data_IF_045034273801
#
_entry.id   IF_045034273801
#
_cell.length_a   1.000
_cell.length_b   1.000
_cell.length_c   1.000
_cell.angle_alpha   90.00
_cell.angle_beta   90.00
_cell.angle_gamma   90.00
#
_symmetry.space_group_name_H-M   'P 1'
#
loop_
_entity.id
_entity.type
_entity.pdbx_description
1 polymer ?
#
# COMPACT_ATOMS: atom_id res chain seq x y z
N UNK A 1 20.22 -3.52 44.66
CA UNK A 1 18.29 -2.65 43.87
C UNK A 1 18.10 -1.38 43.80
N UNK A 2 18.73 -0.82 43.46
CA UNK A 2 18.60 0.87 42.87
C UNK A 2 19.15 0.89 41.34
N UNK A 3 19.84 0.35 40.60
CA UNK A 3 20.13 0.55 39.44
C UNK A 3 18.86 0.29 38.56
N UNK A 4 17.85 -0.83 39.08
CA UNK A 4 16.72 -0.87 38.23
C UNK A 4 16.00 0.41 38.23
N UNK A 5 15.58 1.44 38.86
CA UNK A 5 14.75 2.28 39.46
C UNK A 5 14.95 3.65 38.85
N UNK A 6 16.25 4.04 38.52
CA UNK A 6 16.98 5.06 38.11
C UNK A 6 16.85 5.05 36.31
N UNK A 7 17.33 3.63 36.14
CA UNK A 7 16.87 3.32 34.62
C UNK A 7 15.32 3.12 34.15
N UNK A 8 14.62 2.64 34.61
CA UNK A 8 13.09 3.01 34.73
C UNK A 8 12.75 4.12 34.40
N UNK A 9 13.03 4.90 35.09
CA UNK A 9 12.83 6.38 35.19
C UNK A 9 13.05 7.02 33.70
N UNK A 10 14.82 6.72 33.21
CA UNK A 10 15.14 7.25 31.95
C UNK A 10 14.19 6.77 30.88
N UNK A 11 14.24 5.28 31.19
CA UNK A 11 13.24 4.97 30.01
C UNK A 11 11.95 5.28 30.09
N UNK A 12 11.16 5.86 31.02
CA UNK A 12 9.89 6.16 30.37
C UNK A 12 9.98 7.93 30.24
N UNK A 13 10.98 8.94 30.73
CA UNK A 13 11.17 9.93 30.08
C UNK A 13 11.54 9.89 28.79
N UNK A 14 12.13 8.82 27.74
CA UNK A 14 12.57 8.95 26.54
C UNK A 14 11.54 8.36 25.88
N UNK A 15 10.93 7.55 26.39
CA UNK A 15 9.05 7.38 25.48
C UNK A 15 8.56 8.12 25.68
N UNK A 16 8.64 9.18 26.36
CA UNK A 16 7.58 10.81 26.46
C UNK A 16 8.39 11.57 25.67
N UNK A 17 9.35 11.68 25.06
CA UNK A 17 10.07 12.12 23.93
C UNK A 17 9.93 11.87 22.90
N UNK A 18 9.90 10.48 22.72
CA UNK A 18 10.18 9.67 21.39
C UNK A 18 8.38 9.84 21.01
N UNK A 19 6.94 9.56 21.81
CA UNK A 19 5.80 9.49 21.64
C UNK A 19 5.67 10.80 21.34
N UNK A 20 5.96 12.61 21.78
CA UNK A 20 5.88 13.46 21.26
C UNK A 20 6.27 13.64 19.95
N UNK A 21 8.20 13.27 19.44
CA UNK A 21 8.39 13.17 17.84
C UNK A 21 7.52 12.92 17.36
N UNK A 22 7.15 11.22 17.71
CA UNK A 22 6.41 10.56 16.55
C UNK A 22 4.84 11.53 16.57
N UNK A 23 4.25 11.96 17.16
CA UNK A 23 3.14 12.87 16.80
C UNK A 23 3.16 13.76 15.75
N UNK A 24 4.58 14.90 16.44
CA UNK A 24 4.98 15.92 15.79
C UNK A 24 5.29 15.55 13.99
N UNK A 25 6.19 14.66 14.00
CA UNK A 25 6.67 13.89 12.54
C UNK A 25 4.95 13.67 11.58
N UNK A 26 4.24 12.65 12.40
CA UNK A 26 2.56 12.48 12.07
C UNK A 26 1.56 13.45 11.59
N UNK A 27 2.13 14.65 12.20
CA UNK A 27 0.97 16.12 12.29
C UNK A 27 1.92 16.15 10.64
N UNK A 28 3.03 16.17 10.43
CA UNK A 28 3.90 16.48 8.70
C UNK A 28 2.66 16.26 7.60
N UNK A 29 2.55 14.94 7.83
CA UNK A 29 1.98 14.10 6.82
C UNK A 29 0.46 14.07 6.81
N UNK A 30 0.15 14.58 8.12
CA UNK A 30 -1.61 14.54 8.10
C UNK A 30 -2.70 15.40 6.67
N UNK A 31 -1.79 16.00 6.34
CA UNK A 31 -2.81 17.06 4.83
C UNK A 31 -2.24 16.15 3.70
N UNK A 32 -1.55 15.43 3.71
CA UNK A 32 -1.72 14.26 2.31
C UNK A 32 -2.47 14.39 1.78
N UNK A 33 -3.10 14.66 0.63
CA UNK A 33 -4.00 13.52 0.07
C UNK A 33 -3.49 12.52 -0.35
N UNK A 34 -3.35 11.27 0.30
CA UNK A 34 -3.00 9.96 -0.06
C UNK A 34 -3.66 9.07 -1.40
N UNK A 35 -3.46 8.80 -2.13
CA UNK A 35 -4.08 8.22 -3.64
C UNK A 35 -4.78 7.12 -3.09
N UNK A 36 -4.69 6.08 -1.96
CA UNK A 36 -5.50 5.44 -0.98
C UNK A 36 -5.40 5.26 0.17
N UNK A 37 -6.75 4.80 0.75
CA UNK A 37 -6.98 4.97 1.87
C UNK A 37 -6.30 4.21 2.74
N UNK A 38 -5.68 2.76 2.10
CA UNK A 38 -4.63 1.90 3.07
C UNK A 38 -3.59 2.67 3.75
N UNK A 39 -3.18 4.09 2.75
CA UNK A 39 -2.08 4.51 3.19
C UNK A 39 -2.38 5.71 3.96
N UNK A 40 -3.49 6.25 3.70
CA UNK A 40 -4.01 7.32 4.60
C UNK A 40 -3.64 6.96 6.43
N UNK A 41 -2.96 7.62 6.92
CA UNK A 41 -2.59 7.54 8.57
C UNK A 41 -1.23 7.20 8.80
N UNK A 42 -0.74 6.86 7.33
CA UNK A 42 0.54 5.85 7.59
C UNK A 42 1.52 6.43 8.07
N UNK A 43 2.04 5.21 8.99
CA UNK A 43 3.21 5.18 9.68
C UNK A 43 4.41 4.74 9.29
N UNK A 44 4.89 5.00 8.48
CA UNK A 44 6.48 5.08 7.83
C UNK A 44 7.29 4.73 8.82
N UNK A 45 8.24 3.62 8.30
CA UNK A 45 9.57 3.38 8.71
C UNK A 45 10.58 3.48 7.59
N UNK A 46 11.68 4.55 8.58
CA UNK A 46 12.89 4.14 7.76
C UNK A 46 13.41 2.93 6.80
N UNK A 47 13.76 2.78 6.22
CA UNK A 47 14.65 2.12 5.49
C UNK A 47 16.24 1.79 5.86
N UNK A 48 16.44 3.13 6.00
CA UNK A 48 18.01 2.94 7.13
C UNK A 48 17.91 2.56 8.02
N UNK A 49 17.03 2.84 9.19
CA UNK A 49 16.99 3.11 10.89
C UNK A 49 16.20 2.22 11.63
N UNK A 50 15.06 1.67 10.62
CA UNK A 50 14.28 1.35 10.83
C UNK A 50 13.03 2.26 11.92
N UNK A 51 13.44 3.35 11.82
CA UNK A 51 12.82 4.94 13.01
C UNK A 51 11.48 5.16 12.65
N UNK A 52 10.66 5.21 12.94
CA UNK A 52 8.92 5.79 12.42
C UNK A 52 9.05 7.42 12.08
N UNK A 53 10.31 8.04 13.05
CA UNK A 53 10.21 9.22 12.89
C UNK A 53 10.28 9.26 11.83
N UNK A 54 10.00 9.60 10.41
CA UNK A 54 10.02 10.03 9.08
C UNK A 54 8.53 10.64 8.71
N UNK A 55 9.03 12.35 8.56
CA UNK A 55 8.41 13.09 8.24
C UNK A 55 8.27 13.60 6.76
N UNK A 56 7.50 14.71 6.33
CA UNK A 56 7.16 15.50 5.71
C UNK A 56 8.58 17.19 5.56
N UNK A 57 8.95 17.15 4.43
CA UNK A 57 9.49 18.25 4.56
C UNK A 57 9.01 19.59 4.47
N UNK A 58 7.91 19.46 3.47
CA UNK A 58 7.35 20.45 3.49
C UNK A 58 5.83 20.76 4.19
N UNK A 59 5.60 21.20 5.63
CA UNK A 59 4.30 20.72 6.60
C UNK A 59 3.20 21.30 5.35
N UNK A 60 3.15 21.90 4.68
CA UNK A 60 2.21 22.55 4.03
C UNK A 60 1.71 21.72 2.86
N UNK A 61 2.53 20.96 1.85
CA UNK A 61 2.48 20.04 0.83
C UNK A 61 0.87 19.23 1.15
N UNK A 62 0.41 19.20 0.37
CA UNK A 62 -0.88 18.34 0.21
C UNK A 62 -0.97 17.46 -0.66
N UNK A 63 -0.21 17.13 -1.61
CA UNK A 63 0.16 16.26 -2.54
C UNK A 63 0.84 15.04 -2.80
N UNK A 64 0.50 13.65 -3.05
CA UNK A 64 1.31 12.75 -2.56
C UNK A 64 2.61 12.91 -3.78
N UNK A 65 2.41 12.98 -4.64
CA UNK A 65 3.27 13.26 -5.73
C UNK A 65 4.59 14.31 -5.52
N UNK A 66 4.39 15.21 -5.06
CA UNK A 66 5.26 16.03 -4.64
C UNK A 66 5.70 16.02 -3.12
N UNK A 67 6.03 14.73 -2.58
CA UNK A 67 6.26 14.76 -1.14
C UNK A 67 7.51 14.35 -1.12
N UNK A 68 8.41 14.93 -0.23
CA UNK A 68 10.04 14.74 0.04
C UNK A 68 9.93 14.71 1.45
N UNK A 69 10.62 13.33 2.00
CA UNK A 69 10.38 12.98 3.10
C UNK A 69 11.83 12.84 3.64
N UNK A 70 12.03 13.12 5.15
CA UNK A 70 13.46 12.94 5.91
C UNK A 70 13.02 12.56 7.33
N UNK A 71 13.82 11.23 7.82
CA UNK A 71 14.61 10.72 9.08
C UNK A 71 14.65 11.57 9.86
N UNK A 72 13.81 12.24 10.99
CA UNK A 72 14.55 12.76 12.41
C UNK A 72 15.50 12.24 12.72
N UNK A 73 15.31 10.31 13.04
CA UNK A 73 16.59 9.92 13.57
C UNK A 73 17.87 9.40 13.08
N UNK A 74 18.08 9.47 11.85
CA UNK A 74 19.62 9.25 10.79
C UNK A 74 19.47 10.30 9.65
N UNK A 75 18.62 11.21 9.30
CA UNK A 75 18.97 11.63 8.59
C UNK A 75 18.57 11.59 6.82
N UNK A 76 18.44 10.44 6.98
CA UNK A 76 17.87 10.16 5.63
C UNK A 76 16.70 10.63 4.78
N UNK A 77 17.27 10.68 3.32
CA UNK A 77 15.69 11.10 2.87
C UNK A 77 15.05 10.08 1.71
N UNK A 78 13.94 9.38 2.21
CA UNK A 78 13.63 7.80 2.15
C UNK A 78 12.76 8.17 0.11
N UNK A 79 12.29 7.27 0.06
CA UNK A 79 11.41 7.79 -1.24
C UNK A 79 10.21 6.97 -0.91
N UNK A 80 9.30 8.26 -0.83
CA UNK A 80 7.93 7.92 -0.98
C UNK A 80 7.52 6.55 -1.57
N UNK A 81 7.71 6.34 -2.48
CA UNK A 81 7.07 5.08 -3.54
C UNK A 81 7.29 3.71 -2.61
N UNK A 82 8.92 3.54 -2.17
CA UNK A 82 9.30 2.75 -1.62
C UNK A 82 8.58 2.31 0.01
N UNK A 83 8.69 3.55 0.17
CA UNK A 83 8.10 3.21 1.53
C UNK A 83 6.77 3.03 1.84
N UNK A 84 5.48 3.02 0.82
CA UNK A 84 4.12 2.70 0.46
C UNK A 84 4.03 1.54 0.04
N UNK A 85 5.29 0.58 -1.06
CA UNK A 85 4.98 -0.51 -1.21
C UNK A 85 5.15 -1.57 -0.31
N UNK A 86 6.10 -1.00 0.91
CA UNK A 86 6.08 -1.74 2.15
C UNK A 86 5.44 -1.85 3.17
N UNK A 87 4.74 -0.58 3.40
CA UNK A 87 3.58 -0.38 4.42
C UNK A 87 2.40 -1.30 3.47
N UNK A 88 1.92 -1.26 2.32
CA UNK A 88 1.16 -1.92 1.97
C UNK A 88 1.56 -3.92 2.08
N UNK A 89 2.72 -4.10 2.02
CA UNK A 89 3.14 -5.16 2.11
C UNK A 89 3.05 -5.62 3.42
N UNK A 90 3.59 -4.98 4.37
CA UNK A 90 3.47 -5.17 5.91
C UNK A 90 1.93 -5.34 6.40
N UNK A 91 0.99 -4.57 5.83
CA UNK A 91 -0.39 -4.62 6.01
C UNK A 91 -1.09 -5.99 5.35
N UNK A 92 -0.73 -6.13 4.08
CA UNK A 92 -1.57 -7.16 3.25
C UNK A 92 -0.68 -8.81 2.86
N UNK A 93 0.42 -8.78 3.04
CA UNK A 93 1.29 -9.54 2.45
C UNK A 93 1.53 -10.43 3.24
N UNK A 94 1.10 -10.54 4.66
CA UNK A 94 0.45 -11.92 5.66
C UNK A 94 -1.35 -12.63 4.94
N UNK A 95 -2.10 -11.39 4.40
CA UNK A 95 -2.96 -12.11 3.73
C UNK A 95 -3.17 -12.79 1.93
N UNK A 96 -1.99 -12.20 1.79
CA UNK A 96 -1.53 -12.27 0.16
C UNK A 96 -0.83 -13.59 0.51
N UNK A 97 0.48 -13.90 1.30
CA UNK A 97 0.63 -15.39 1.73
C UNK A 97 -0.56 -16.20 1.53
N UNK A 98 -1.31 -15.92 2.44
CA UNK A 98 -2.50 -17.32 3.46
C UNK A 98 -3.18 -17.75 1.76
N UNK A 99 -3.80 -16.57 1.45
CA UNK A 99 -4.71 -16.58 -0.27
C UNK A 99 -3.74 -17.82 -1.07
N UNK A 100 -3.01 -17.62 -1.41
CA UNK A 100 -1.68 -17.76 -2.46
C UNK A 100 -1.69 -19.67 -1.76
N UNK A 101 -1.50 -19.44 -0.33
CA UNK A 101 -1.17 -20.82 -0.03
C UNK A 101 -2.48 -22.25 0.23
N UNK A 102 -3.98 -21.52 0.60
CA UNK A 102 -4.87 -22.04 1.02
C UNK A 102 -5.95 -22.19 -0.75
N UNK A 103 -5.95 -21.32 -0.50
CA UNK A 103 -6.52 -20.95 -1.87
C UNK A 103 -6.05 -20.72 -3.63
N UNK A 104 -5.05 -20.61 -3.57
CA UNK A 104 -3.91 -20.57 -5.03
C UNK A 104 -4.48 -19.35 -5.92
N UNK A 105 -5.14 -18.22 -5.22
CA UNK A 105 -5.50 -17.00 -5.30
C UNK A 105 -4.66 -15.93 -5.26
N UNK A 106 -4.47 -15.03 -6.27
CA UNK A 106 -3.34 -14.37 -6.14
C UNK A 106 -4.40 -12.67 -5.01
N UNK A 107 -3.56 -11.91 -4.59
CA UNK A 107 -4.71 -10.92 -4.10
C UNK A 107 -4.15 -10.91 -2.45
N UNK A 108 -4.54 -9.83 -1.97
CA UNK A 108 -5.36 -9.00 -2.05
C UNK A 108 -4.85 -7.46 -2.47
N UNK A 109 -3.42 -7.93 -3.20
CA UNK A 109 -2.26 -6.95 -3.55
C UNK A 109 -1.70 -7.40 -4.53
N UNK A 110 -1.82 -6.67 -5.70
CA UNK A 110 -1.39 -6.68 -6.98
C UNK A 110 -0.03 -5.74 -7.16
N UNK A 111 0.45 -6.81 -8.31
CA UNK A 111 1.61 -4.91 -8.93
C UNK A 111 0.63 -4.39 -9.87
N UNK A 112 0.48 -3.21 -9.90
CA UNK A 112 -0.06 -2.32 -11.04
C UNK A 112 1.24 -2.07 -12.16
N UNK A 113 0.44 -1.87 -13.28
CA UNK A 113 1.17 -2.28 -14.36
C UNK A 113 1.96 -0.87 -15.17
N UNK A 114 1.38 -0.29 -14.67
CA UNK A 114 1.93 1.29 -14.89
C UNK A 114 2.53 2.28 -14.41
N UNK A 115 3.22 1.73 -13.09
CA UNK A 115 4.50 1.90 -12.29
C UNK A 115 5.38 0.22 -11.29
N UNK A 116 4.89 -0.63 -11.98
CA UNK A 116 5.72 -1.95 -11.78
C UNK A 116 5.64 -2.13 -10.67
N UNK A 117 4.78 -2.25 -8.89
CA UNK A 117 4.46 -2.25 -7.72
C UNK A 117 3.57 -3.00 -7.57
N UNK A 118 3.87 -3.58 -6.35
CA UNK A 118 3.05 -4.41 -5.31
C UNK A 118 1.53 -2.98 -5.00
N UNK A 119 1.24 -2.32 -5.41
CA UNK A 119 0.69 -0.78 -4.71
C UNK A 119 -0.46 -0.94 -5.56
N UNK A 120 -1.52 -1.90 -6.15
CA UNK A 120 -3.05 -1.90 -6.50
C UNK A 120 -3.58 -3.00 -5.22
N UNK A 121 -4.37 -2.47 -5.03
CA UNK A 121 -5.39 -3.29 -3.96
C UNK A 121 -7.13 -3.41 -4.36
N UNK A 122 -6.97 -4.74 -3.85
CA UNK A 122 -8.67 -5.30 -3.78
C UNK A 122 -9.53 -4.20 -3.32
N UNK A 123 -10.40 -4.16 -3.94
CA UNK A 123 -11.16 -3.15 -3.59
C UNK A 123 -11.14 -1.41 -3.30
N UNK A 124 -10.03 -1.07 -3.88
CA UNK A 124 -9.43 0.20 -4.21
C UNK A 124 -9.38 0.78 -5.60
N UNK A 125 -9.76 1.64 -6.20
CA UNK A 125 -10.39 2.08 -7.29
C UNK A 125 -9.05 2.94 -8.39
N UNK A 126 -7.75 2.73 -7.80
CA UNK A 126 -6.43 3.35 -8.09
C UNK A 126 -5.90 2.68 -6.86
N UNK A 127 -4.19 2.62 -7.85
CA UNK A 127 -2.85 2.47 -7.66
C UNK A 127 -2.47 3.40 -6.48
N UNK A 128 -2.30 2.72 -4.94
CA UNK A 128 -1.89 3.49 -4.20
C UNK A 128 -0.26 4.38 -4.27
N UNK A 129 0.28 4.17 -5.11
CA UNK A 129 1.61 5.08 -5.40
C UNK A 129 1.36 6.10 -7.13
N UNK A 130 0.99 5.42 -8.16
CA UNK A 130 0.81 6.26 -8.69
C UNK A 130 -0.49 7.01 -9.66
N UNK A 131 -1.60 6.48 -8.36
CA UNK A 131 -2.76 7.06 -8.99
C UNK A 131 -3.62 6.09 -10.41
N UNK A 132 -2.71 5.34 -10.63
CA UNK A 132 -3.38 4.77 -12.07
C UNK A 132 -4.35 3.88 -11.63
N UNK A 133 -6.09 4.64 -12.35
CA UNK A 133 -7.19 3.97 -12.26
C UNK A 133 -7.21 2.90 -12.69
N UNK A 134 -8.08 1.64 -12.10
CA UNK A 134 -8.61 0.72 -12.43
C UNK A 134 -10.01 0.64 -13.13
N UNK A 135 -9.81 1.27 -15.06
CA UNK A 135 -10.80 1.42 -15.19
C UNK A 135 -11.26 0.23 -16.38
N UNK A 136 -11.75 -0.69 -15.36
CA UNK A 136 -12.44 -2.15 -15.86
C UNK A 136 -14.08 -2.47 -15.63
N UNK A 137 -14.63 -3.32 -16.30
CA UNK A 137 -15.71 -3.62 -16.26
C UNK A 137 -15.87 -4.63 -15.17
N UNK A 138 -16.55 -4.52 -13.69
CA UNK A 138 -16.59 -5.28 -12.43
C UNK A 138 -17.25 -6.56 -12.50
N UNK A 139 -17.93 -5.99 -13.53
CA UNK A 139 -19.37 -7.15 -13.41
C UNK A 139 -18.89 -8.06 -15.14
N UNK A 140 -19.12 -9.26 -15.06
CA UNK A 140 -19.29 -10.12 -16.35
C UNK A 140 -20.72 -9.87 -17.04
N UNK A 141 -20.30 -9.47 -18.53
CA UNK A 141 -21.38 -8.97 -19.18
C UNK A 141 -22.32 -10.16 -19.74
N UNK A 142 -22.08 -11.42 -19.48
CA UNK A 142 -22.51 -12.87 -19.41
C UNK A 142 -23.15 -13.47 -18.29
N UNK A 143 -22.17 -13.37 -17.65
CA UNK A 143 -23.01 -13.90 -16.67
C UNK A 143 -23.05 -13.11 -15.47
N UNK A 144 -22.78 -12.51 -15.16
CA UNK A 144 -22.89 -11.29 -14.23
C UNK A 144 -22.55 -11.38 -12.79
N UNK A 145 -21.39 -12.03 -13.12
CA UNK A 145 -20.64 -12.41 -12.13
C UNK A 145 -18.88 -11.67 -11.85
N UNK A 146 -18.57 -11.06 -10.54
CA UNK A 146 -17.36 -9.89 -10.42
C UNK A 146 -16.43 -10.62 -11.42
N UNK A 147 -16.40 -9.96 -12.51
CA UNK A 147 -14.25 -9.79 -12.62
C UNK A 147 -13.34 -9.58 -11.27
N UNK A 148 -12.73 -10.16 -11.05
CA UNK A 148 -11.42 -10.44 -10.50
C UNK A 148 -10.37 -9.47 -10.82
N UNK A 149 -10.01 -8.64 -9.80
CA UNK A 149 -8.64 -7.65 -10.41
C UNK A 149 -7.49 -8.37 -10.95
N UNK A 150 -7.83 -9.56 -10.79
CA UNK A 150 -6.22 -10.59 -11.19
C UNK A 150 -6.92 -10.91 -12.85
N UNK A 151 -8.20 -11.29 -13.09
CA UNK A 151 -8.72 -11.45 -14.63
C UNK A 151 -8.38 -9.75 -15.31
N UNK A 152 -8.51 -8.77 -14.69
CA UNK A 152 -7.84 -7.21 -15.17
C UNK A 152 -6.74 -7.42 -15.31
N UNK A 153 -5.67 -7.65 -14.94
CA UNK A 153 -4.48 -7.54 -14.92
C UNK A 153 -3.57 -8.44 -16.23
N UNK A 154 -4.65 -9.58 -16.04
CA UNK A 154 -4.34 -10.60 -17.08
C UNK A 154 -4.90 -10.14 -18.43
N UNK A 155 -5.75 -8.93 -18.96
CA UNK A 155 -5.68 -8.30 -20.10
C UNK A 155 -7.55 -9.21 -20.28
N UNK A 156 -7.94 -9.45 -19.45
CA UNK A 156 -9.38 -9.77 -19.69
C UNK A 156 -10.00 -8.18 -19.60
N UNK A 157 -9.89 -7.16 -20.40
CA UNK A 157 -10.81 -6.33 -20.62
C UNK A 157 -12.30 -6.06 -20.96
N UNK A 158 -12.06 -6.85 -21.30
CA UNK A 158 -13.17 -7.46 -23.00
C UNK A 158 -15.00 -7.30 -21.81
N UNK A 159 -14.83 -7.23 -21.17
CA UNK A 159 -15.88 -7.15 -20.16
C UNK A 159 -16.18 -8.37 -19.53
N UNK A 160 -15.52 -10.04 -20.07
CA UNK A 160 -16.02 -10.98 -19.48
C UNK A 160 -14.87 -11.32 -18.46
N UNK A 161 -15.67 -12.45 -17.87
CA UNK A 161 -14.72 -12.97 -16.60
C UNK A 161 -14.39 -14.22 -17.36
N UNK A 162 -13.00 -14.57 -16.37
CA UNK A 162 -12.13 -15.63 -17.19
C UNK A 162 -12.59 -16.73 -18.02
N UNK A 163 -13.71 -17.01 -17.34
CA UNK A 163 -14.68 -18.55 -17.58
C UNK A 163 -15.45 -18.13 -18.60
N UNK A 164 -16.01 -17.12 -18.74
CA UNK A 164 -16.51 -16.79 -19.86
C UNK A 164 -15.85 -16.31 -21.23
N UNK A 165 -14.78 -15.45 -20.85
CA UNK A 165 -13.70 -15.35 -22.47
C UNK A 165 -13.27 -17.02 -22.52
N UNK A 166 -13.08 -17.61 -21.65
CA UNK A 166 -12.47 -19.28 -22.20
C UNK A 166 -13.28 -19.18 -23.19
N UNK A 167 -14.61 -19.91 -22.78
CA UNK A 167 -15.45 -20.52 -23.46
C UNK A 167 -15.93 -19.59 -24.62
N UNK A 168 -15.64 -18.70 -24.83
CA UNK A 168 -15.96 -17.93 -26.45
C UNK A 168 -15.00 -18.18 -26.93
N UNK A 169 -14.02 -18.35 -26.59
CA UNK A 169 -12.32 -18.46 -27.64
C UNK A 169 -12.50 -20.15 -27.91
N UNK A 170 -12.63 -20.90 -27.05
CA UNK A 170 -13.03 -22.26 -27.74
C UNK A 170 -13.95 -22.58 -28.68
N UNK A 171 -15.39 -21.96 -28.15
CA UNK A 171 -16.31 -22.06 -29.79
C UNK A 171 -16.22 -21.36 -30.75
N UNK A 172 -15.25 -19.90 -30.73
CA UNK A 172 -14.48 -19.76 -32.10
C UNK A 172 -13.61 -20.27 -33.02
N UNK A 173 -12.83 -20.97 -32.43
CA UNK A 173 -11.96 -22.45 -32.47
C UNK A 173 -12.20 -23.40 -33.45
N UNK A 174 -13.66 -23.88 -32.72
CA UNK A 174 -14.27 -25.10 -33.20
C UNK A 174 -15.42 -25.00 -34.81
N UNK A 175 -15.35 -23.54 -34.73
CA UNK A 175 -15.75 -23.24 -36.18
C UNK A 175 -15.16 -22.72 -37.21
#
# INVERSE_FOLDING_TARGET
MELLGEAWTIMLETKEVYDQELREVRATLAKVAWFSSSVDGAAFKCDRCGSELVEQIDPENESQDYIELRCRTCGANPNVSDLIERLLDERYGGEAYMRSKDTGEDGPIYQCPACARQTLIEGEQHCANCNESLDYESECVRCGESISVQDYIDGLDSGLCSYCAYVSDKVMHED
#
